data_IF_036350678770
#
_entry.id   IF_036350678770
#
_cell.length_a   1.000
_cell.length_b   1.000
_cell.length_c   1.000
_cell.angle_alpha   90.00
_cell.angle_beta   90.00
_cell.angle_gamma   90.00
#
_symmetry.space_group_name_H-M   'P 1'
#
loop_
_entity.id
_entity.type
_entity.pdbx_description
1 polymer ?
#
# COMPACT_ATOMS: atom_id res chain seq x y z
N UNK A 1 -5.34 -19.48 16.05
CA UNK A 1 -4.31 -18.61 15.26
C UNK A 1 -5.37 -17.37 14.81
N UNK A 2 -4.62 -16.32 15.06
CA UNK A 2 -5.87 -15.21 14.87
C UNK A 2 -5.03 -13.92 13.99
N UNK A 3 -5.54 -13.18 12.86
CA UNK A 3 -4.53 -12.76 12.03
C UNK A 3 -5.03 -10.99 11.96
N UNK A 4 -4.60 -10.22 12.53
CA UNK A 4 -5.59 -8.92 12.42
C UNK A 4 -4.76 -7.91 11.42
N UNK A 5 -5.36 -7.31 10.36
CA UNK A 5 -4.99 -5.63 9.64
C UNK A 5 -4.68 -4.72 10.74
N UNK A 6 -3.73 -4.12 11.51
CA UNK A 6 -3.67 -3.41 12.08
C UNK A 6 -3.34 -2.22 11.90
N UNK A 7 -2.89 -2.08 10.42
CA UNK A 7 -2.98 -0.57 10.07
C UNK A 7 -2.45 -0.43 8.41
N UNK A 8 -2.35 0.37 7.82
CA UNK A 8 -1.44 0.70 6.83
C UNK A 8 -1.75 1.93 6.23
N UNK A 9 -0.05 2.18 5.28
CA UNK A 9 -0.16 3.41 4.70
C UNK A 9 -1.02 4.33 4.31
N UNK A 10 -1.34 5.48 4.63
CA UNK A 10 -2.16 6.39 3.49
C UNK A 10 -1.16 7.59 2.75
N UNK A 11 -1.98 7.83 1.72
CA UNK A 11 -1.04 9.16 1.31
C UNK A 11 -1.83 10.55 2.28
N UNK A 12 -1.39 11.64 2.55
CA UNK A 12 -1.51 12.89 3.23
C UNK A 12 -2.81 13.40 3.23
N UNK A 13 -2.83 13.60 1.84
CA UNK A 13 -4.17 14.57 1.54
C UNK A 13 -5.23 13.98 1.69
N UNK A 14 -5.15 12.42 1.54
CA UNK A 14 -6.45 11.59 1.94
C UNK A 14 -6.79 11.62 3.25
N UNK A 15 -5.68 11.68 4.44
CA UNK A 15 -5.88 11.65 5.63
C UNK A 15 -6.90 13.25 5.72
N UNK A 16 -5.78 14.03 5.54
CA UNK A 16 -6.97 14.94 5.64
C UNK A 16 -8.15 15.59 5.06
N UNK A 17 -8.00 14.88 3.91
CA UNK A 17 -9.95 14.96 3.73
C UNK A 17 -11.09 14.27 4.98
N UNK A 18 -10.47 13.11 5.01
CA UNK A 18 -11.00 11.75 6.10
C UNK A 18 -11.45 12.78 7.08
N UNK A 19 -10.23 13.56 7.36
CA UNK A 19 -10.63 14.50 9.03
C UNK A 19 -11.61 15.55 8.71
N UNK A 20 -12.23 16.18 7.74
CA UNK A 20 -13.33 17.10 7.44
C UNK A 20 -14.62 16.63 6.70
N UNK A 21 -14.32 15.42 6.34
CA UNK A 21 -15.89 14.77 5.82
C UNK A 21 -15.68 13.05 5.99
N UNK A 22 -16.99 12.44 5.76
CA UNK A 22 -17.12 11.23 6.19
C UNK A 22 -16.18 10.36 5.33
N UNK A 23 -15.78 9.40 5.58
CA UNK A 23 -14.34 8.97 4.60
C UNK A 23 -15.86 7.85 3.49
N UNK A 24 -15.56 7.75 2.50
CA UNK A 24 -15.37 6.20 1.95
C UNK A 24 -14.56 5.79 1.81
N UNK A 25 -14.61 4.38 2.90
CA UNK A 25 -13.74 3.41 3.50
C UNK A 25 -12.98 2.68 1.82
N UNK A 26 -13.53 2.75 0.72
CA UNK A 26 -12.82 2.34 -0.19
C UNK A 26 -11.82 2.78 -0.97
N UNK A 27 -12.06 4.21 -0.79
CA UNK A 27 -10.87 5.10 -1.58
C UNK A 27 -9.72 5.17 -0.70
N UNK A 28 -9.86 4.66 0.40
CA UNK A 28 -8.39 4.38 1.51
C UNK A 28 -7.46 3.10 0.90
N UNK A 29 -6.46 3.17 0.52
CA UNK A 29 -6.01 1.88 -0.27
C UNK A 29 -4.44 2.37 -0.09
N UNK A 30 -3.55 1.79 0.01
CA UNK A 30 -2.18 1.88 -0.03
C UNK A 30 -1.44 1.81 -1.67
N UNK A 31 -1.94 1.23 -2.51
CA UNK A 31 -2.30 1.62 -3.85
C UNK A 31 -1.94 2.47 -4.43
N UNK A 32 -2.94 3.86 -3.96
CA UNK A 32 -2.81 4.95 -4.46
C UNK A 32 -1.69 5.93 -4.42
N UNK A 33 -0.79 5.55 -3.33
CA UNK A 33 0.70 6.15 -3.02
C UNK A 33 1.46 5.11 -4.28
N UNK A 34 1.58 3.81 -4.33
CA UNK A 34 2.26 2.79 -5.37
C UNK A 34 1.73 3.43 -6.49
N UNK A 35 0.69 3.62 -6.94
CA UNK A 35 0.77 4.04 -8.14
C UNK A 35 0.75 5.47 -9.04
N UNK A 36 1.00 6.17 -8.05
CA UNK A 36 1.63 7.82 -7.89
C UNK A 36 2.97 7.32 -8.32
N UNK A 37 3.97 6.81 -7.54
CA UNK A 37 5.04 6.51 -7.66
C UNK A 37 5.57 6.16 -8.83
N UNK A 38 4.59 4.81 -9.19
CA UNK A 38 4.80 4.00 -10.80
C UNK A 38 5.21 5.30 -11.88
N UNK A 39 3.94 6.17 -11.56
CA UNK A 39 4.21 7.18 -13.24
C UNK A 39 5.61 8.32 -12.88
N UNK A 40 5.94 8.47 -12.06
CA UNK A 40 7.14 9.47 -12.03
C UNK A 40 8.22 9.34 -12.87
N UNK A 41 8.26 8.18 -13.16
CA UNK A 41 9.22 7.94 -14.45
C UNK A 41 8.84 8.31 -16.26
N UNK A 42 7.82 7.88 -16.34
CA UNK A 42 7.04 8.24 -17.15
C UNK A 42 6.42 9.56 -17.58
N UNK A 43 5.83 10.31 -16.50
CA UNK A 43 4.65 11.79 -16.83
C UNK A 43 6.06 12.62 -16.19
N UNK A 44 5.70 13.92 -17.34
CA UNK A 44 5.81 14.78 -16.94
C UNK A 44 5.75 15.73 -15.67
N UNK A 45 4.32 15.12 -15.18
CA UNK A 45 3.74 16.06 -13.78
C UNK A 45 4.27 15.65 -12.76
N UNK A 46 4.28 16.43 -12.08
CA UNK A 46 4.53 16.64 -10.14
C UNK A 46 4.07 15.87 -9.46
N UNK A 47 4.92 15.25 -8.63
CA UNK A 47 4.32 14.08 -7.98
C UNK A 47 3.29 13.77 -7.08
N UNK A 48 2.52 15.16 -6.61
CA UNK A 48 1.42 15.30 -5.82
C UNK A 48 0.25 15.39 -6.99
N UNK A 49 -0.02 16.25 -8.54
CA UNK A 49 -0.60 16.03 -9.12
C UNK A 49 -0.77 14.03 -9.68
N UNK A 50 0.14 13.74 -9.58
CA UNK A 50 -0.30 12.18 -9.80
C UNK A 50 -0.57 11.21 -8.77
N UNK A 51 -0.25 11.64 -7.41
CA UNK A 51 -1.36 11.17 -6.19
C UNK A 51 -2.61 11.99 -6.28
N UNK A 52 -2.86 13.20 -6.68
CA UNK A 52 -4.35 13.89 -7.28
C UNK A 52 -4.89 12.87 -7.84
N UNK A 53 -4.55 12.76 -8.47
CA UNK A 53 -4.97 11.65 -9.90
C UNK A 53 -5.14 9.92 -9.59
N UNK A 54 -4.61 9.62 -9.29
CA UNK A 54 -4.31 8.17 -8.32
C UNK A 54 -5.83 8.05 -7.42
N UNK A 55 -5.59 9.22 -6.27
CA UNK A 55 -7.09 8.84 -5.22
C UNK A 55 -8.00 9.09 -6.46
N UNK A 56 -8.27 9.95 -7.21
CA UNK A 56 -9.63 10.07 -7.63
C UNK A 56 -9.98 8.59 -8.80
N UNK A 57 -9.33 7.88 -8.98
CA UNK A 57 -9.29 6.42 -10.18
C UNK A 57 -8.68 5.43 -9.40
N UNK A 58 -9.17 4.98 -8.59
CA UNK A 58 -8.28 4.26 -7.22
C UNK A 58 -8.82 2.78 -7.91
N UNK A 59 -9.48 2.41 -9.07
CA UNK A 59 -9.96 1.12 -9.90
C UNK A 59 -8.29 1.18 -10.90
N UNK A 60 -8.16 2.33 -11.58
CA UNK A 60 -7.27 2.38 -12.85
C UNK A 60 -5.77 2.03 -11.71
N UNK A 61 -5.69 2.62 -10.78
CA UNK A 61 -4.44 2.55 -9.82
C UNK A 61 -4.14 1.11 -9.96
N UNK A 62 -5.23 0.67 -9.23
CA UNK A 62 -5.38 -0.55 -8.89
C UNK A 62 -4.70 -1.89 -10.04
N UNK A 63 -5.56 -1.35 -11.31
CA UNK A 63 -4.72 -2.43 -12.47
C UNK A 63 -3.42 -1.91 -13.09
N UNK A 64 -3.15 -0.43 -12.90
CA UNK A 64 -1.88 -0.42 -13.35
C UNK A 64 -0.47 -0.92 -12.51
N UNK A 65 -0.94 -0.88 -11.16
CA UNK A 65 0.11 -1.47 -10.09
C UNK A 65 -0.18 -3.30 -10.38
N UNK A 66 -0.83 -3.97 -11.31
CA UNK A 66 -0.89 -4.93 -11.09
C UNK A 66 -0.30 -5.40 -12.17
N UNK A 67 -0.61 -4.85 -13.43
CA UNK A 67 0.28 -4.67 -14.87
C UNK A 67 1.79 -4.20 -14.49
N UNK A 68 1.81 -3.34 -13.91
CA UNK A 68 3.74 -3.28 -13.41
C UNK A 68 4.27 -4.31 -12.28
N UNK A 69 3.47 -4.50 -11.40
CA UNK A 69 4.21 -5.55 -10.39
C UNK A 69 4.70 -6.88 -11.29
N UNK A 70 3.13 -7.52 -11.77
CA UNK A 70 3.53 -8.80 -12.24
C UNK A 70 3.38 -8.87 -13.61
N UNK A 71 3.13 -7.86 -14.68
CA UNK A 71 3.64 -8.52 -16.03
C UNK A 71 4.61 -7.80 -16.48
N UNK A 72 5.44 -6.82 -15.82
CA UNK A 72 6.59 -6.00 -16.00
C UNK A 72 7.97 -6.13 -14.80
N UNK A 73 7.30 -6.63 -13.64
CA UNK A 73 8.64 -7.13 -13.18
C UNK A 73 8.91 -6.08 -11.98
N UNK A 74 8.28 -5.12 -11.95
CA UNK A 74 8.73 -4.03 -10.94
C UNK A 74 8.29 -3.96 -9.76
N UNK A 75 8.72 -4.90 -8.98
CA UNK A 75 8.13 -5.20 -7.85
C UNK A 75 8.75 -4.40 -6.63
N UNK A 76 9.89 -3.14 -6.90
CA UNK A 76 9.64 -2.23 -5.83
C UNK A 76 8.76 -1.27 -5.57
N UNK A 77 7.97 -1.05 -7.04
CA UNK A 77 6.78 -0.32 -6.70
C UNK A 77 5.68 -0.49 -5.64
N UNK A 78 5.54 -2.06 -5.38
CA UNK A 78 4.60 -2.33 -4.47
C UNK A 78 4.97 -2.32 -2.92
N UNK A 79 6.64 -1.99 -3.22
CA UNK A 79 7.19 -2.05 -1.52
C UNK A 79 6.36 -0.30 -0.98
N UNK A 80 5.94 0.68 -1.47
CA UNK A 80 5.27 1.69 -1.53
C UNK A 80 4.25 1.39 -0.80
N UNK A 81 3.29 0.36 -0.53
CA UNK A 81 2.36 0.11 -0.06
C UNK A 81 2.74 -0.89 1.50
N UNK A 82 2.44 -0.43 2.85
CA UNK A 82 3.42 -1.05 3.64
C UNK A 82 1.72 -1.58 4.79
N UNK A 83 1.57 -2.70 4.90
CA UNK A 83 0.57 -2.87 5.80
C UNK A 83 0.85 -3.53 7.51
N UNK A 84 0.36 -2.99 8.73
CA UNK A 84 0.61 -3.54 9.89
C UNK A 84 0.11 -4.74 10.44
N UNK A 85 0.31 -5.76 10.38
CA UNK A 85 -0.39 -6.95 10.73
C UNK A 85 -0.06 -7.64 11.90
N UNK A 86 -1.38 -8.00 12.60
CA UNK A 86 -0.91 -8.89 13.75
C UNK A 86 -1.30 -10.28 13.81
N UNK A 87 -0.39 -11.19 14.50
CA UNK A 87 -0.56 -12.40 14.34
C UNK A 87 -0.31 -13.09 15.52
N UNK A 88 -1.58 -13.75 16.26
CA UNK A 88 -1.83 -13.96 17.30
C UNK A 88 -2.15 -15.42 18.05
N UNK A 89 -1.99 -15.97 18.66
CA UNK A 89 -1.87 -17.14 18.90
C UNK A 89 -1.08 -18.33 18.32
N UNK A 90 0.30 -18.00 17.93
CA UNK A 90 0.99 -18.56 16.71
C UNK A 90 1.97 -19.35 17.89
N UNK A 91 2.73 -20.51 17.34
CA UNK A 91 4.08 -20.93 18.13
C UNK A 91 4.94 -20.06 17.58
N UNK A 92 5.73 -20.19 18.42
CA UNK A 92 7.33 -20.10 18.34
C UNK A 92 7.88 -20.74 17.28
N UNK A 93 7.53 -21.82 16.91
CA UNK A 93 8.28 -22.48 15.59
C UNK A 93 8.13 -21.80 14.37
N UNK A 94 6.35 -21.48 14.45
CA UNK A 94 5.89 -20.70 13.19
C UNK A 94 6.25 -19.25 13.01
N UNK A 95 6.92 -18.75 14.23
CA UNK A 95 7.20 -17.44 13.97
C UNK A 95 8.70 -17.71 13.82
N UNK A 96 9.15 -18.10 13.44
CA UNK A 96 10.61 -18.24 12.58
C UNK A 96 10.52 -18.82 11.60
N UNK A 97 9.62 -19.21 11.21
CA UNK A 97 8.92 -19.41 9.61
C UNK A 97 9.05 -18.08 9.26
N UNK A 98 7.77 -17.51 9.76
CA UNK A 98 7.06 -16.11 9.38
C UNK A 98 9.01 -15.16 9.37
N UNK A 99 9.49 -15.00 10.23
CA UNK A 99 10.55 -13.99 10.24
C UNK A 99 11.43 -14.43 8.93
N UNK A 100 11.47 -15.54 8.43
CA UNK A 100 12.25 -15.41 7.38
C UNK A 100 12.18 -14.44 6.09
N UNK A 101 11.08 -14.09 6.05
CA UNK A 101 11.26 -13.18 5.17
C UNK A 101 11.59 -11.88 5.18
N UNK A 102 12.56 -11.11 4.27
CA UNK A 102 13.79 -10.44 4.38
C UNK A 102 13.36 -9.05 3.84
N UNK A 103 12.38 -8.63 3.10
CA UNK A 103 11.63 -7.50 3.36
C UNK A 103 9.98 -7.03 4.31
N UNK A 104 10.16 -7.61 4.99
CA UNK A 104 9.12 -7.43 6.72
C UNK A 104 9.72 -6.99 7.74
N UNK A 105 9.55 -6.46 8.41
CA UNK A 105 9.84 -5.91 9.90
C UNK A 105 9.32 -6.49 10.84
N UNK A 106 9.92 -7.10 11.29
CA UNK A 106 9.21 -7.88 12.89
C UNK A 106 9.15 -7.76 14.42
N UNK A 107 8.26 -7.52 15.09
CA UNK A 107 8.40 -7.24 16.99
C UNK A 107 7.61 -8.80 17.55
N UNK A 108 8.47 -9.16 18.47
CA UNK A 108 7.74 -10.35 19.46
C UNK A 108 7.42 -9.97 20.41
#
# INVERSE_FOLDING_TARGET
>A
MKIILAGFNLDYETIRASQSSSPEPERFTPETVSAAYARISRSPAPVDELRAAARREVEKARRSNQSIVFDMGHSSIAEHAVFNIDVLGVSRLLVEEIEKFRLCSYTE
#
